data_IF_443535071534
#
_entry.id   IF_443535071534
#
_cell.length_a   1.000
_cell.length_b   1.000
_cell.length_c   1.000
_cell.angle_alpha   90.00
_cell.angle_beta   90.00
_cell.angle_gamma   90.00
#
_symmetry.space_group_name_H-M   'P 1'
#
loop_
_entity.id
_entity.type
_entity.pdbx_description
1 polymer ?
#
# COMPACT_ATOMS: atom_id res chain seq x y z
N UNK A 1 19.61 33.96 -13.94
CA UNK A 1 20.01 32.67 -13.42
C UNK A 1 19.28 32.60 -12.29
N UNK A 2 18.19 31.63 -12.23
CA UNK A 2 17.14 30.89 -11.66
C UNK A 2 17.30 29.72 -11.54
N UNK A 3 17.55 29.12 -10.61
CA UNK A 3 17.58 27.57 -10.32
C UNK A 3 16.40 27.47 -9.92
N UNK A 4 15.39 26.45 -10.51
CA UNK A 4 14.87 25.97 -10.07
C UNK A 4 15.40 24.64 -9.47
N UNK A 5 15.16 24.35 -7.85
CA UNK A 5 15.26 23.33 -7.76
C UNK A 5 14.29 22.40 -7.62
N UNK A 6 13.35 21.41 -8.56
CA UNK A 6 12.96 20.56 -8.14
C UNK A 6 12.46 20.03 -6.77
N UNK A 7 11.88 20.44 -5.78
CA UNK A 7 11.85 19.40 -4.42
C UNK A 7 10.93 18.57 -5.06
N UNK A 8 11.02 17.72 -5.33
CA UNK A 8 10.23 16.41 -4.91
C UNK A 8 9.87 16.11 -3.39
N UNK A 9 8.67 15.75 -3.19
CA UNK A 9 8.42 15.64 -2.04
C UNK A 9 8.67 14.34 -1.22
N UNK A 10 10.28 14.68 -0.97
CA UNK A 10 10.64 13.20 -0.45
C UNK A 10 10.14 12.69 0.88
N UNK A 11 9.24 11.86 0.98
CA UNK A 11 8.39 11.61 2.54
C UNK A 11 9.55 10.60 2.85
N UNK A 12 10.82 10.79 3.81
CA UNK A 12 11.39 9.39 4.37
C UNK A 12 10.55 9.52 5.47
N UNK A 13 9.71 8.25 5.54
CA UNK A 13 8.51 7.98 5.53
C UNK A 13 8.68 7.40 7.26
N UNK A 14 8.16 8.45 8.48
CA UNK A 14 7.75 8.33 9.84
C UNK A 14 6.98 6.61 9.72
N UNK A 15 8.10 5.71 10.29
CA UNK A 15 7.42 4.34 10.13
C UNK A 15 6.07 4.59 10.89
N UNK A 16 5.04 3.93 9.91
CA UNK A 16 3.17 3.80 10.41
C UNK A 16 3.14 3.02 11.85
N UNK A 17 4.17 2.74 12.58
CA UNK A 17 4.50 1.35 13.46
C UNK A 17 3.98 1.95 15.08
N UNK A 18 4.10 3.50 14.41
CA UNK A 18 4.04 4.34 15.83
C UNK A 18 2.45 4.45 16.23
N UNK A 19 1.73 4.73 14.93
CA UNK A 19 0.52 4.88 15.08
C UNK A 19 -0.57 3.61 14.53
N UNK A 20 -0.88 2.59 13.65
CA UNK A 20 -1.15 1.45 13.47
C UNK A 20 -0.79 0.35 13.83
N UNK A 21 -1.65 -0.18 14.42
CA UNK A 21 -1.71 -2.06 14.83
C UNK A 21 -1.73 -2.83 13.34
N UNK A 22 -0.97 -2.95 13.00
CA UNK A 22 -0.54 -3.79 11.68
C UNK A 22 -1.70 -5.31 11.43
N UNK A 23 -1.99 -6.24 12.85
CA UNK A 23 -3.08 -7.18 12.88
C UNK A 23 -4.38 -6.32 13.06
N UNK A 24 -4.97 -5.39 13.29
CA UNK A 24 -6.18 -4.94 13.28
C UNK A 24 -6.16 -4.63 11.61
N UNK A 25 -5.32 -3.69 10.99
CA UNK A 25 -5.67 -3.41 9.83
C UNK A 25 -5.40 -4.80 8.78
N UNK A 26 -4.84 -5.37 8.72
CA UNK A 26 -4.42 -7.23 8.32
C UNK A 26 -6.02 -7.74 8.25
N UNK A 27 -6.75 -7.56 9.34
CA UNK A 27 -8.02 -8.40 9.33
C UNK A 27 -9.03 -7.39 8.85
N UNK A 28 -9.47 -6.58 8.61
CA UNK A 28 -9.98 -5.74 7.79
C UNK A 28 -9.80 -6.09 6.32
N UNK A 29 -8.41 -6.74 5.37
CA UNK A 29 -8.33 -6.99 4.68
C UNK A 29 -9.11 -7.81 3.89
N UNK A 30 -8.91 -8.76 4.83
CA UNK A 30 -9.65 -9.96 4.51
C UNK A 30 -8.50 -10.97 3.67
N UNK A 31 -7.51 -10.61 4.18
CA UNK A 31 -6.04 -11.43 4.10
C UNK A 31 -5.96 -13.13 4.72
N UNK A 32 -5.65 -13.94 4.46
CA UNK A 32 -5.61 -15.62 4.53
C UNK A 32 -4.18 -16.57 4.36
N UNK A 33 -4.67 -17.06 4.96
CA UNK A 33 -3.38 -18.29 5.22
C UNK A 33 -3.20 -18.88 3.42
N UNK A 34 -1.97 -19.11 2.55
CA UNK A 34 -1.53 -18.92 1.61
C UNK A 34 -1.53 -18.09 0.45
N UNK A 35 -2.82 -16.94 1.22
CA UNK A 35 -2.89 -15.86 0.25
C UNK A 35 -1.44 -15.17 -0.52
N UNK A 36 -1.34 -14.52 -1.86
CA UNK A 36 -0.32 -13.39 -2.16
C UNK A 36 -0.77 -12.42 -1.54
N UNK A 37 0.46 -11.57 -0.61
CA UNK A 37 -0.23 -10.28 -0.55
C UNK A 37 0.75 -9.34 -0.90
N UNK A 38 0.56 -7.74 -1.30
CA UNK A 38 1.41 -6.41 -1.88
C UNK A 38 1.67 -5.80 -0.69
N UNK A 39 2.81 -5.20 -0.45
CA UNK A 39 2.45 -3.99 0.36
C UNK A 39 3.27 -2.76 -0.47
N UNK A 40 2.64 -1.95 -0.89
CA UNK A 40 3.01 -0.90 -1.35
C UNK A 40 3.73 0.19 -0.73
N UNK A 41 5.15 0.63 -0.87
CA UNK A 41 5.08 1.85 0.22
C UNK A 41 5.63 1.17 1.38
N UNK A 42 5.94 -0.13 1.29
CA UNK A 42 6.40 -1.23 2.52
C UNK A 42 7.32 -0.58 3.72
N UNK A 43 8.29 0.43 3.80
CA UNK A 43 8.74 0.92 4.41
C UNK A 43 9.69 0.01 4.96
N UNK A 44 10.06 0.05 6.15
CA UNK A 44 10.96 -0.68 6.97
C UNK A 44 9.71 -2.22 7.24
N UNK A 45 9.34 -2.61 6.50
CA UNK A 45 7.89 -3.85 6.39
C UNK A 45 7.36 -4.01 7.51
N UNK A 46 6.73 -2.92 8.36
CA UNK A 46 5.55 -3.06 9.28
C UNK A 46 4.56 -3.96 8.87
N UNK A 47 3.75 -3.58 8.10
CA UNK A 47 2.63 -4.28 7.07
C UNK A 47 2.81 -6.01 6.65
N UNK A 48 4.19 -5.92 6.05
CA UNK A 48 4.87 -7.02 5.56
C UNK A 48 5.17 -8.24 6.33
N UNK A 49 5.79 -7.87 8.00
CA UNK A 49 6.12 -8.53 8.34
C UNK A 49 5.09 -9.50 9.30
N UNK A 50 4.07 -8.68 9.13
CA UNK A 50 2.84 -9.15 10.36
C UNK A 50 2.38 -9.83 9.39
N UNK A 51 1.86 -9.39 8.05
CA UNK A 51 1.32 -10.46 6.85
C UNK A 51 2.30 -11.44 6.71
N UNK A 52 3.35 -11.54 6.86
CA UNK A 52 4.05 -13.03 6.72
C UNK A 52 3.50 -14.29 7.52
N UNK A 53 3.06 -13.65 8.67
CA UNK A 53 2.97 -14.66 9.84
C UNK A 53 1.24 -15.25 9.37
N UNK A 54 0.15 -14.31 8.96
CA UNK A 54 -1.06 -14.48 8.37
C UNK A 54 -0.92 -15.46 7.31
N UNK A 55 -0.05 -15.28 5.82
CA UNK A 55 0.12 -15.92 4.69
C UNK A 55 0.23 -17.20 5.38
N UNK A 56 1.32 -17.15 6.18
CA UNK A 56 2.21 -18.32 6.23
C UNK A 56 3.28 -18.91 5.02
N UNK A 57 3.86 -20.02 5.75
CA UNK A 57 4.83 -20.65 4.31
C UNK A 57 4.08 -20.78 3.46
N UNK A 58 2.64 -21.31 2.99
CA UNK A 58 2.27 -21.59 1.54
C UNK A 58 1.88 -20.21 0.92
N UNK A 59 1.92 -19.13 1.75
CA UNK A 59 1.78 -17.78 0.91
C UNK A 59 2.89 -16.76 0.64
N UNK A 60 3.01 -15.53 0.28
CA UNK A 60 3.99 -14.73 -0.08
C UNK A 60 3.61 -13.43 -0.23
N UNK A 61 4.14 -13.02 0.97
CA UNK A 61 4.57 -10.99 1.07
C UNK A 61 5.48 -10.89 -0.01
N UNK A 62 4.62 -9.50 -1.27
CA UNK A 62 5.99 -8.59 -2.06
C UNK A 62 6.27 -7.52 -1.05
N UNK A 63 6.77 -6.98 -0.69
CA UNK A 63 7.07 -5.61 -0.09
C UNK A 63 7.64 -5.35 -1.23
N UNK A 64 7.36 -3.66 -1.06
CA UNK A 64 7.94 -2.78 -2.51
C UNK A 64 8.12 -1.39 -1.94
N UNK A 65 9.04 -0.77 -2.22
CA UNK A 65 9.09 0.91 -1.55
C UNK A 65 10.66 1.07 -2.63
N UNK A 66 10.29 2.37 -3.37
CA UNK A 66 11.16 3.04 -3.78
C UNK A 66 12.40 3.32 -3.13
N UNK A 67 12.40 3.20 -2.04
CA UNK A 67 13.80 3.61 -1.04
C UNK A 67 14.14 2.37 -0.47
N UNK A 68 15.59 2.80 -1.24
CA UNK A 68 17.11 1.41 -1.34
C UNK A 68 17.01 0.98 0.33
N UNK A 69 17.30 2.17 1.25
CA UNK A 69 17.58 2.29 2.62
C UNK A 69 16.33 0.78 3.47
N UNK A 70 15.05 1.34 3.09
CA UNK A 70 14.11 1.15 3.78
C UNK A 70 13.97 -0.62 3.13
N UNK A 71 14.18 -0.85 2.08
CA UNK A 71 14.29 -2.03 1.75
C UNK A 71 15.55 -3.46 2.49
N UNK A 72 16.77 -2.57 2.78
CA UNK A 72 18.29 -2.63 2.62
C UNK A 72 17.66 -3.27 4.38
N UNK A 73 16.84 -1.90 5.27
CA UNK A 73 16.50 -2.18 7.04
C UNK A 73 15.44 -3.53 6.81
N UNK A 74 14.63 -3.67 5.81
CA UNK A 74 13.89 -5.19 5.76
C UNK A 74 14.44 -6.16 5.70
N UNK A 75 15.25 -5.92 4.85
CA UNK A 75 15.68 -7.61 4.06
C UNK A 75 16.97 -8.23 5.86
N UNK A 76 17.72 -7.39 6.33
CA UNK A 76 18.16 -7.59 7.39
C UNK A 76 17.36 -8.08 8.85
N UNK A 77 16.25 -7.34 8.45
CA UNK A 77 15.20 -8.30 9.71
C UNK A 77 14.61 -9.50 8.95
N UNK A 78 14.53 -9.72 7.96
CA UNK A 78 14.08 -10.86 7.18
C UNK A 78 15.01 -12.01 7.26
N UNK A 79 16.19 -11.60 7.70
CA UNK A 79 17.54 -12.71 7.90
C UNK A 79 17.29 -12.77 9.02
N UNK A 80 17.49 -11.82 9.85
CA UNK A 80 17.51 -11.92 11.46
C UNK A 80 16.61 -12.94 12.26
N UNK A 81 15.47 -12.72 11.38
CA UNK A 81 14.34 -13.49 11.85
C UNK A 81 14.10 -14.39 11.33
N UNK A 82 14.83 -14.92 10.26
CA UNK A 82 14.13 -16.39 9.41
C UNK A 82 13.40 -16.41 8.47
N UNK A 83 12.81 -15.03 8.39
CA UNK A 83 11.41 -15.04 7.62
C UNK A 83 11.85 -15.55 5.96
N UNK A 84 10.65 -16.37 5.33
CA UNK A 84 11.29 -17.18 4.03
C UNK A 84 10.26 -17.05 3.24
N UNK A 85 9.26 -16.25 3.22
CA UNK A 85 8.26 -15.52 2.67
C UNK A 85 7.75 -14.28 2.13
N UNK A 86 8.82 -13.47 2.65
CA UNK A 86 8.90 -12.22 2.43
C UNK A 86 9.57 -12.04 1.03
N UNK A 87 9.60 -11.59 -0.12
CA UNK A 87 10.10 -10.49 -1.16
C UNK A 87 10.59 -8.88 -0.96
N UNK A 88 11.51 -9.03 -0.56
CA UNK A 88 11.66 -7.43 -0.25
C UNK A 88 12.57 -6.49 -2.00
N UNK A 89 12.15 -5.63 -2.46
CA UNK A 89 12.19 -5.11 -3.59
C UNK A 89 12.09 -3.67 -3.98
N UNK A 90 13.11 -3.14 -4.66
CA UNK A 90 13.60 -1.79 -4.52
C UNK A 90 12.54 -1.38 -6.06
N UNK A 91 11.66 -0.87 -6.30
CA UNK A 91 10.82 -0.45 -7.39
C UNK A 91 9.56 0.55 -6.68
N UNK A 92 9.81 1.32 -8.24
CA UNK A 92 8.61 2.54 -8.10
C UNK A 92 7.72 1.70 -9.12
N UNK A 93 6.18 1.95 -8.00
CA UNK A 93 5.52 1.43 -8.45
C UNK A 93 4.23 1.85 -9.24
N UNK A 94 4.83 3.10 -9.75
CA UNK A 94 4.61 4.14 -11.37
C UNK A 94 4.88 3.54 -12.60
N UNK A 95 6.18 2.50 -12.18
CA UNK A 95 6.49 2.12 -13.46
C UNK A 95 6.02 0.69 -13.13
N UNK A 96 6.41 -0.45 -14.20
CA UNK A 96 6.32 -1.76 -14.11
C UNK A 96 6.83 -2.54 -13.32
N UNK A 97 5.84 -3.15 -12.03
CA UNK A 97 6.80 -4.17 -11.08
C UNK A 97 6.78 -5.03 -11.66
N UNK A 98 8.23 -5.78 -11.11
CA UNK A 98 8.72 -7.02 -11.46
C UNK A 98 7.91 -8.47 -10.73
N UNK A 99 6.57 -7.95 -10.95
CA UNK A 99 5.39 -9.28 -10.79
C UNK A 99 4.55 -9.26 -11.67
N UNK A 100 4.30 -10.61 -12.09
CA UNK A 100 3.24 -11.72 -12.88
C UNK A 100 1.96 -10.59 -12.79
N UNK A 101 1.18 -10.14 -14.29
CA UNK A 101 -0.50 -9.95 -14.01
C UNK A 101 -1.16 -11.10 -13.51
N UNK A 102 -1.93 -10.75 -12.66
CA UNK A 102 -2.89 -11.40 -12.01
C UNK A 102 -2.52 -12.50 -10.20
N UNK A 103 -1.88 -11.52 -10.26
CA UNK A 103 -0.87 -12.63 -8.87
C UNK A 103 -1.34 -12.71 -7.59
N UNK A 104 -1.75 -11.37 -7.30
CA UNK A 104 -2.01 -10.91 -5.86
C UNK A 104 -3.73 -11.08 -5.22
N UNK A 105 -3.89 -11.30 -4.59
CA UNK A 105 -4.87 -11.46 -3.79
C UNK A 105 -5.43 -10.26 -2.75
N UNK A 106 -4.36 -9.35 -1.99
CA UNK A 106 -4.81 -8.70 -1.01
C UNK A 106 -3.29 -7.64 -1.21
N UNK A 107 -3.75 -6.25 -1.47
CA UNK A 107 -2.94 -5.46 -1.96
C UNK A 107 -2.89 -4.32 -0.86
N UNK A 108 -2.25 -3.72 -0.23
CA UNK A 108 -2.33 -2.44 1.06
C UNK A 108 -0.89 -1.33 0.55
N UNK A 109 -1.66 -0.38 0.81
CA UNK A 109 -1.18 0.97 0.55
C UNK A 109 -1.78 1.73 1.72
N UNK A 110 -0.25 1.91 2.45
CA UNK A 110 -0.53 2.44 3.89
C UNK A 110 0.21 4.23 3.78
N UNK A 111 -0.68 5.01 4.32
CA UNK A 111 0.07 6.59 4.06
C UNK A 111 1.16 6.70 2.69
N UNK A 112 0.42 6.25 1.67
CA UNK A 112 1.50 6.57 0.55
C UNK A 112 0.59 7.17 -0.65
N UNK A 113 -0.92 7.12 -0.82
CA UNK A 113 -1.56 7.36 -1.45
C UNK A 113 -1.64 9.29 -1.70
N UNK A 114 -2.01 9.85 -0.86
CA UNK A 114 -1.67 11.25 -0.75
C UNK A 114 -0.39 11.56 -1.38
N UNK A 115 0.79 10.48 -1.54
CA UNK A 115 1.82 11.07 -2.06
C UNK A 115 2.10 11.11 -3.69
N UNK A 116 1.29 9.72 -4.20
CA UNK A 116 0.97 9.76 -5.63
C UNK A 116 -0.24 11.12 -6.07
N UNK A 117 -1.26 11.82 -5.26
CA UNK A 117 -1.84 12.37 -5.91
C UNK A 117 -1.15 13.85 -5.46
N UNK A 118 -0.43 13.77 -4.86
CA UNK A 118 0.45 15.43 -4.78
C UNK A 118 1.16 15.09 -6.03
N UNK A 119 1.84 14.32 -6.26
CA UNK A 119 2.83 14.37 -7.74
C UNK A 119 1.65 14.24 -8.95
N UNK A 120 0.76 13.91 -8.88
CA UNK A 120 -0.59 13.59 -10.16
C UNK A 120 0.22 11.98 -10.62
N UNK A 121 0.28 10.88 -9.76
CA UNK A 121 1.28 9.99 -10.37
C UNK A 121 -0.39 8.62 -10.17
N UNK A 122 -1.20 8.90 -9.86
CA UNK A 122 -2.13 8.00 -9.49
C UNK A 122 -2.59 7.40 -10.60
N UNK A 123 -2.93 7.83 -11.73
CA UNK A 123 -2.76 7.13 -13.47
C UNK A 123 -2.25 5.81 -13.28
N UNK A 124 -0.80 6.06 -13.22
CA UNK A 124 0.38 5.61 -13.75
C UNK A 124 0.29 4.28 -12.76
N UNK A 125 0.50 4.61 -11.19
CA UNK A 125 0.30 3.68 -10.19
C UNK A 125 -0.92 3.04 -9.97
N UNK A 126 -2.01 3.07 -10.61
CA UNK A 126 -3.23 2.45 -10.33
C UNK A 126 -3.27 1.56 -11.32
N UNK A 127 -2.88 1.66 -12.57
CA UNK A 127 -3.11 0.93 -14.02
C UNK A 127 -2.04 -0.18 -13.57
N UNK A 128 -0.62 -0.26 -12.92
CA UNK A 128 -0.06 -1.19 -12.39
C UNK A 128 -0.54 -2.20 -11.66
N UNK A 129 -1.38 -1.22 -10.00
CA UNK A 129 -2.00 -1.80 -9.46
C UNK A 129 -3.09 -3.31 -9.56
N UNK A 130 -3.56 -2.38 -10.57
CA UNK A 130 -4.76 -2.95 -11.38
C UNK A 130 -4.46 -4.20 -12.23
N UNK A 131 -2.76 -4.12 -12.80
CA UNK A 131 -2.53 -5.05 -13.81
C UNK A 131 -2.03 -6.25 -12.62
N UNK A 132 -1.50 -6.39 -11.43
CA UNK A 132 -1.05 -7.18 -10.72
C UNK A 132 -2.14 -7.97 -9.67
N UNK A 133 -3.22 -7.39 -9.73
CA UNK A 133 -4.40 -7.68 -8.87
C UNK A 133 -5.40 -9.04 -9.87
N UNK A 134 -5.86 -10.10 -8.85
CA UNK A 134 -6.64 -10.79 -9.41
C UNK A 134 -8.29 -10.23 -9.09
N UNK A 135 -8.78 -10.30 -10.35
CA UNK A 135 -9.94 -10.82 -9.90
C UNK A 135 -10.73 -11.07 -9.00
N UNK A 136 -11.67 -10.29 -8.50
CA UNK A 136 -12.45 -10.47 -6.56
C UNK A 136 -11.42 -10.13 -5.81
N UNK A 137 -10.42 -9.87 -6.02
CA UNK A 137 -8.86 -9.55 -4.83
C UNK A 137 -9.55 -8.33 -4.19
N UNK A 138 -8.66 -7.85 -3.30
CA UNK A 138 -8.97 -6.50 -2.24
C UNK A 138 -7.82 -5.83 -2.38
N UNK A 139 -8.06 -4.57 -2.80
CA UNK A 139 -7.40 -3.51 -2.46
C UNK A 139 -7.45 -2.67 -1.20
N UNK A 140 -6.62 -2.31 -0.20
CA UNK A 140 -6.58 -1.99 1.01
C UNK A 140 -6.16 -0.75 1.40
N UNK A 141 -6.31 0.67 1.28
CA UNK A 141 -5.96 2.09 1.26
C UNK A 141 -6.10 1.84 2.61
N UNK A 142 -5.12 2.74 3.29
CA UNK A 142 -5.07 3.19 5.10
C UNK A 142 -4.56 4.63 5.01
N UNK A 143 -5.50 5.68 4.84
CA UNK A 143 -4.84 7.62 5.08
C UNK A 143 -5.02 7.91 6.21
N UNK A 144 -4.53 8.77 6.91
CA UNK A 144 -5.14 9.58 7.65
C UNK A 144 -6.41 10.14 7.51
N UNK A 145 -7.43 10.20 8.36
CA UNK A 145 -8.44 11.24 8.17
C UNK A 145 -8.67 12.97 8.27
N UNK A 146 -8.96 13.47 7.51
CA UNK A 146 -8.59 14.55 7.08
C UNK A 146 -9.61 15.71 8.25
N UNK A 147 -8.49 15.29 9.29
CA UNK A 147 -9.13 16.13 10.62
C UNK A 147 -8.28 16.82 11.24
N UNK A 148 -8.50 17.89 11.84
CA UNK A 148 -6.98 18.56 12.84
C UNK A 148 -6.18 17.92 13.43
N UNK A 149 -5.21 18.35 13.71
CA UNK A 149 -4.24 17.83 15.18
C UNK A 149 -3.50 16.58 15.02
N UNK A 150 -3.43 15.48 14.42
CA UNK A 150 -2.71 14.78 14.39
C UNK A 150 -1.21 14.55 13.62
N UNK A 151 -0.42 14.48 14.23
CA UNK A 151 0.95 14.41 13.13
C UNK A 151 0.75 13.47 12.08
N UNK A 152 1.28 13.99 10.76
CA UNK A 152 0.50 13.37 9.74
C UNK A 152 1.27 14.48 8.15
N UNK A 153 0.88 13.78 7.58
CA UNK A 153 0.52 14.76 6.12
C UNK A 153 -0.16 16.00 6.84
N UNK A 154 0.01 17.62 5.56
CA UNK A 154 -0.63 18.38 5.90
C UNK A 154 -2.18 18.16 5.31
N UNK A 155 -3.27 18.46 6.13
CA UNK A 155 -4.35 18.59 6.27
C UNK A 155 -5.04 18.70 4.82
N UNK A 156 -4.35 19.69 4.05
CA UNK A 156 -4.79 19.33 2.37
C UNK A 156 -4.46 18.79 1.54
N UNK A 157 -3.29 17.67 1.81
CA UNK A 157 -3.17 16.68 1.33
C UNK A 157 -3.66 15.48 1.36
N UNK A 158 -4.19 15.37 2.52
CA UNK A 158 -5.37 14.42 3.20
C UNK A 158 -6.75 13.70 2.40
N UNK A 159 -6.72 12.62 2.15
CA UNK A 159 -7.81 12.10 1.22
C UNK A 159 -8.89 11.73 2.04
N UNK A 160 -10.59 12.12 1.57
CA UNK A 160 -11.31 11.39 2.65
C UNK A 160 -11.83 10.09 1.59
N UNK A 161 -12.54 9.06 2.57
CA UNK A 161 -12.50 7.65 1.74
C UNK A 161 -13.47 8.09 0.51
N UNK A 162 -14.10 8.72 0.59
CA UNK A 162 -14.88 9.57 -0.82
C UNK A 162 -14.25 9.89 -1.97
N UNK A 163 -13.04 10.69 -1.62
CA UNK A 163 -12.40 11.80 -2.55
C UNK A 163 -11.50 10.50 -2.95
N UNK A 164 -10.78 9.34 -2.50
CA UNK A 164 -10.28 8.32 -2.40
C UNK A 164 -11.28 7.65 -3.77
N UNK A 165 -12.55 7.24 -3.54
CA UNK A 165 -13.34 6.29 -4.34
C UNK A 165 -13.40 6.85 -5.58
N UNK A 166 -13.61 8.28 -5.94
CA UNK A 166 -13.66 8.90 -7.19
C UNK A 166 -12.12 8.90 -7.85
N UNK A 167 -11.03 8.92 -7.03
CA UNK A 167 -9.97 8.64 -8.30
C UNK A 167 -9.25 7.29 -8.00
N UNK A 168 -10.19 6.32 -7.98
CA UNK A 168 -9.30 5.20 -8.38
C UNK A 168 -11.18 4.21 -8.73
N UNK A 169 -12.20 4.56 -9.21
CA UNK A 169 -13.20 4.09 -9.40
C UNK A 169 -12.89 4.13 -10.68
N UNK A 170 -12.34 4.67 -11.98
CA UNK A 170 -11.81 4.56 -13.53
C UNK A 170 -10.81 3.14 -13.57
N UNK A 171 -10.44 2.46 -12.38
CA UNK A 171 -9.40 1.21 -12.50
C UNK A 171 -9.77 -0.28 -12.23
N UNK A 172 -11.33 0.03 -12.79
CA UNK A 172 -11.63 -1.82 -12.29
C UNK A 172 -12.22 -1.68 -10.54
N UNK A 173 -12.44 -0.71 -9.71
CA UNK A 173 -12.15 -1.29 -8.11
C UNK A 173 -13.16 -0.28 -8.15
N UNK A 174 -14.30 -1.46 -6.77
CA UNK A 174 -15.26 -0.76 -6.20
C UNK A 174 -15.50 -0.94 -4.89
N UNK A 175 -15.70 0.22 -3.98
CA UNK A 175 -15.41 0.33 -2.49
C UNK A 175 -16.39 -0.75 -2.05
N UNK A 176 -15.40 -1.58 -1.23
CA UNK A 176 -16.35 -2.47 -0.32
C UNK A 176 -16.97 -2.21 0.97
N UNK A 177 -15.91 -1.58 1.69
CA UNK A 177 -16.27 -1.32 3.13
C UNK A 177 -14.73 0.10 3.83
N UNK A 178 -15.45 0.80 4.46
CA UNK A 178 -14.33 1.49 5.13
C UNK A 178 -14.78 1.29 6.54
N UNK A 179 -13.23 1.20 7.26
CA UNK A 179 -13.05 0.79 8.91
C UNK A 179 -12.22 1.79 9.31
N UNK A 180 -12.40 2.63 10.74
CA UNK A 180 -11.61 3.01 11.94
C UNK A 180 -10.68 1.80 12.23
N UNK A 181 -9.56 2.57 11.88
CA UNK A 181 -8.33 1.43 11.81
C UNK A 181 -7.42 2.22 13.03
N UNK A 182 -8.08 3.12 13.65
CA UNK A 182 -6.93 3.84 14.78
C UNK A 182 -7.53 5.02 15.13
N UNK A 183 -7.25 6.06 15.78
CA UNK A 183 -7.50 7.30 16.15
C UNK A 183 -7.60 8.24 15.08
N UNK A 184 -7.04 8.17 14.24
CA UNK A 184 -6.38 9.06 13.17
C UNK A 184 -6.78 8.57 11.62
N UNK A 185 -6.90 7.17 11.85
CA UNK A 185 -6.93 6.60 10.18
C UNK A 185 -7.95 5.76 10.19
N UNK A 186 -8.35 5.62 8.99
CA UNK A 186 -9.29 4.90 8.18
C UNK A 186 -8.98 3.60 7.03
N UNK A 187 -9.46 2.79 7.41
CA UNK A 187 -8.69 2.01 5.82
C UNK A 187 -9.80 1.52 5.37
N UNK A 188 -9.62 1.77 3.72
CA UNK A 188 -10.98 1.67 2.73
C UNK A 188 -10.54 0.70 2.13
N UNK A 189 -11.37 -0.35 2.25
CA UNK A 189 -11.18 -1.24 1.26
C UNK A 189 -12.23 -1.73 -0.20
N UNK A 190 -11.53 -2.06 -1.22
CA UNK A 190 -11.88 -2.57 -2.51
C UNK A 190 -11.82 -3.60 -3.44
N UNK A 191 -13.02 -4.00 -3.98
CA UNK A 191 -13.19 -5.36 -4.66
C UNK A 191 -12.57 -5.28 -6.10
N UNK A 192 -11.40 -5.70 -6.81
CA UNK A 192 -11.55 -5.64 -8.25
C UNK A 192 -12.62 -5.88 -8.99
N UNK A 193 -13.22 -5.81 -9.67
CA UNK A 193 -13.99 -6.03 -10.79
C UNK A 193 -13.79 -6.50 -11.83
N UNK A 194 -14.41 -7.86 -12.14
CA UNK A 194 -14.30 -8.58 -13.49
C UNK A 194 -14.08 -8.38 -14.82
N UNK A 195 -12.88 -7.27 -15.12
CA UNK A 195 -12.97 -6.90 -16.63
C UNK A 195 -14.02 -7.80 -17.48
N UNK A 196 -14.92 -7.40 -18.00
CA UNK A 196 -15.64 -8.11 -19.07
C UNK A 196 -14.48 -7.61 -19.90
N UNK A 197 -13.91 -8.91 -20.88
CA UNK A 197 -13.47 -8.83 -21.51
C UNK A 197 -14.53 -8.23 -22.97
N UNK A 198 -14.24 -7.21 -23.86
CA UNK A 198 -14.42 -6.84 -24.98
C UNK A 198 -13.96 -7.31 -26.02
#
# INVERSE_FOLDING_TARGET
MTNNSEQGHHHAGKSSKAFLNAERVLQETGLKRGGKFLDVGCGEGHFSIAASKIVGTKGKVYAIDSYEESIIVLKQQIHRESIGNIEAIVADVTKKMPLPDATIDVCLMANVVHGFVANGEIPSMMTEIARVMKAGSTLAVVEFQKIDGPPGPPISIRITPEELEDLIAGYGFKKNKVAEVGPFHYAAMFRTISRNSH
#
